data_IF_698255435614
#
_entry.id   IF_698255435614
#
_cell.length_a   1.000
_cell.length_b   1.000
_cell.length_c   1.000
_cell.angle_alpha   90.00
_cell.angle_beta   90.00
_cell.angle_gamma   90.00
#
_symmetry.space_group_name_H-M   'P 1'
#
loop_
_entity.id
_entity.type
_entity.pdbx_description
1 polymer ?
#
# COMPACT_ATOMS: atom_id res chain seq x y z
N UNK A 1 -18.94 11.28 -6.22
CA UNK A 1 -19.00 10.61 -6.10
C UNK A 1 -17.71 10.35 -6.86
N UNK A 2 -17.93 10.32 -6.64
CA UNK A 2 -17.20 9.81 -6.56
C UNK A 2 -16.16 9.15 -6.82
N UNK A 3 -15.36 8.87 -7.50
CA UNK A 3 -14.22 8.05 -7.30
C UNK A 3 -14.48 6.61 -7.13
N UNK A 4 -15.60 6.43 -7.79
CA UNK A 4 -15.81 5.18 -8.19
C UNK A 4 -14.98 4.57 -9.03
N UNK A 5 -15.00 3.05 -8.50
CA UNK A 5 -13.32 2.44 -9.33
C UNK A 5 -12.00 2.49 -8.36
N UNK A 6 -12.05 3.48 -7.77
CA UNK A 6 -10.84 3.64 -6.85
C UNK A 6 -10.69 3.63 -5.99
N UNK A 7 -9.27 3.24 -5.53
CA UNK A 7 -9.29 3.25 -3.90
C UNK A 7 -8.82 4.68 -3.07
N UNK A 8 -9.33 4.98 -2.56
CA UNK A 8 -9.34 6.53 -2.02
C UNK A 8 -8.27 6.82 -0.50
N UNK A 9 -8.13 7.86 -0.34
CA UNK A 9 -7.03 7.86 0.67
C UNK A 9 -7.10 7.29 1.53
N UNK A 10 -8.36 6.95 2.57
CA UNK A 10 -8.87 6.78 3.49
C UNK A 10 -8.53 5.45 3.51
N UNK A 11 -8.73 4.37 2.70
CA UNK A 11 -8.69 3.31 2.16
C UNK A 11 -6.80 2.96 2.16
N UNK A 12 -6.04 3.57 1.40
CA UNK A 12 -4.70 3.51 1.52
C UNK A 12 -3.98 3.56 3.36
N UNK A 13 -4.44 4.37 3.72
CA UNK A 13 -4.18 4.96 5.00
C UNK A 13 -4.49 3.60 6.09
N UNK A 14 -5.69 3.71 6.10
CA UNK A 14 -6.19 2.15 7.26
C UNK A 14 -5.38 1.14 6.68
N UNK A 15 -5.21 0.51 5.28
CA UNK A 15 -4.49 -0.71 4.93
C UNK A 15 -3.26 -0.57 5.61
N UNK A 16 -2.18 0.45 5.40
CA UNK A 16 -1.09 1.13 5.58
C UNK A 16 -0.68 0.10 6.97
N UNK A 17 -1.93 1.56 7.64
CA UNK A 17 -2.01 1.24 9.66
C UNK A 17 -2.13 -0.12 9.30
N UNK A 18 -2.52 -0.62 9.13
CA UNK A 18 -3.01 -2.29 9.46
C UNK A 18 -1.45 -3.20 9.21
N UNK A 19 -0.76 -3.06 8.37
CA UNK A 19 0.08 -3.60 7.76
C UNK A 19 1.34 -3.25 8.79
N UNK A 20 1.73 -2.34 9.22
CA UNK A 20 2.46 -1.49 9.73
C UNK A 20 2.00 -1.94 11.62
N UNK A 21 0.61 -2.49 11.93
CA UNK A 21 0.59 -2.87 13.32
C UNK A 21 0.94 -4.53 12.98
N UNK A 22 0.44 -5.03 12.15
CA UNK A 22 1.03 -6.29 11.95
C UNK A 22 2.47 -7.05 11.99
N UNK A 23 2.93 -6.18 11.25
CA UNK A 23 4.51 -6.30 10.56
C UNK A 23 5.29 -5.14 11.08
N UNK A 24 5.26 -4.22 11.65
CA UNK A 24 5.99 -3.15 11.41
C UNK A 24 6.97 -2.59 10.53
N UNK A 25 8.14 -2.42 10.57
CA UNK A 25 9.04 -2.50 9.77
C UNK A 25 9.36 -2.95 8.64
N UNK A 26 8.90 -3.99 8.80
CA UNK A 26 8.94 -4.98 7.60
C UNK A 26 7.33 -5.24 6.30
N UNK A 27 6.60 -4.23 7.03
CA UNK A 27 5.24 -4.07 6.20
C UNK A 27 5.93 -3.36 5.03
N UNK A 28 6.90 -2.66 4.80
CA UNK A 28 7.54 -1.89 3.67
C UNK A 28 7.45 -2.31 2.88
N UNK A 29 8.77 -3.70 3.43
CA UNK A 29 9.08 -4.36 2.36
C UNK A 29 8.15 -5.97 1.72
N UNK A 30 7.12 -5.94 2.51
CA UNK A 30 5.96 -6.71 1.86
C UNK A 30 5.72 -6.17 1.17
N UNK A 31 4.64 -4.89 1.30
CA UNK A 31 4.16 -3.98 0.68
C UNK A 31 4.81 -3.97 -0.73
N UNK A 32 5.87 -3.78 -0.93
CA UNK A 32 6.90 -3.42 -1.88
C UNK A 32 6.70 -4.65 -2.64
N UNK A 33 6.99 -5.75 -2.36
CA UNK A 33 6.74 -7.22 -2.83
C UNK A 33 5.40 -7.42 -3.73
N UNK A 34 4.61 -6.79 -3.04
CA UNK A 34 3.02 -6.99 -3.74
C UNK A 34 3.03 -5.91 -4.77
N UNK A 35 3.41 -5.00 -4.79
CA UNK A 35 3.76 -4.28 -5.82
C UNK A 35 4.54 -4.65 -7.20
N UNK A 36 6.07 -5.56 -6.60
CA UNK A 36 6.55 -6.27 -7.89
C UNK A 36 5.80 -7.23 -8.39
N UNK A 37 4.54 -7.92 -7.79
CA UNK A 37 4.31 -9.13 -8.25
C UNK A 37 3.12 -8.51 -9.07
N UNK A 38 2.57 -7.42 -8.56
CA UNK A 38 1.58 -7.07 -9.60
C UNK A 38 1.81 -6.16 -10.96
N UNK A 39 3.15 -5.64 -10.87
CA UNK A 39 3.94 -5.35 -11.84
C UNK A 39 3.93 -6.41 -12.99
N UNK A 40 4.33 -7.32 -12.26
CA UNK A 40 4.76 -8.45 -13.20
C UNK A 40 3.51 -9.57 -13.72
N UNK A 41 2.59 -9.24 -13.05
CA UNK A 41 1.45 -10.02 -13.62
C UNK A 41 0.72 -8.93 -14.43
N UNK A 42 1.27 -8.03 -14.94
CA UNK A 42 0.64 -7.02 -15.93
C UNK A 42 -0.40 -6.28 -15.29
N UNK A 43 -0.54 -5.85 -13.71
CA UNK A 43 -1.77 -5.25 -13.26
C UNK A 43 -1.63 -4.12 -12.79
N UNK A 44 -1.36 -3.14 -13.62
CA UNK A 44 -1.42 -1.69 -13.20
C UNK A 44 -1.79 -1.57 -12.33
N UNK A 45 -3.02 -1.78 -12.10
CA UNK A 45 -4.02 -0.96 -11.33
C UNK A 45 -3.80 -1.16 -10.02
N UNK A 46 -3.41 -2.97 -8.97
CA UNK A 46 -3.02 -3.13 -8.44
C UNK A 46 -1.88 -2.88 -7.64
N UNK A 47 -0.49 -2.88 -8.78
CA UNK A 47 0.32 -2.26 -8.86
C UNK A 47 0.38 -0.44 -7.78
N UNK A 48 -0.20 0.05 -8.64
CA UNK A 48 -0.49 1.36 -8.10
C UNK A 48 -0.99 1.35 -6.60
N UNK A 49 -2.29 0.36 -6.53
CA UNK A 49 -2.89 0.53 -5.45
C UNK A 49 -1.68 0.39 -4.31
N UNK A 50 -0.98 -0.92 -4.68
CA UNK A 50 -0.12 -1.76 -3.71
C UNK A 50 1.25 -0.32 -3.65
N UNK A 51 1.78 0.17 -4.24
CA UNK A 51 2.73 1.13 -4.22
C UNK A 51 1.98 2.36 -3.30
N UNK A 52 1.08 2.84 -3.52
CA UNK A 52 0.38 4.07 -2.51
C UNK A 52 0.53 3.59 -1.15
N UNK A 53 0.27 2.14 -0.93
CA UNK A 53 -0.27 1.65 0.36
C UNK A 53 1.17 1.59 0.87
N UNK A 54 2.26 1.30 0.18
CA UNK A 54 3.66 1.37 0.59
C UNK A 54 4.41 2.64 1.07
N UNK A 55 3.97 3.46 0.15
CA UNK A 55 4.23 4.87 0.22
C UNK A 55 3.75 5.26 2.02
N UNK A 56 2.43 4.83 2.15
CA UNK A 56 1.65 5.51 3.26
C UNK A 56 2.45 4.62 4.43
N UNK A 57 3.00 3.08 4.57
CA UNK A 57 3.52 2.32 5.70
C UNK A 57 4.91 3.01 5.77
N UNK A 58 5.95 3.78 4.88
CA UNK A 58 7.19 4.11 4.76
C UNK A 58 7.18 5.20 5.89
N UNK A 59 5.56 5.64 5.67
CA UNK A 59 5.81 7.05 6.37
C UNK A 59 5.09 6.97 7.68
N UNK A 60 4.53 6.01 7.78
CA UNK A 60 3.79 5.54 9.13
C UNK A 60 5.36 5.22 10.03
N UNK A 61 6.23 4.27 9.29
CA UNK A 61 7.51 3.77 9.77
C UNK A 61 8.15 4.95 10.66
N UNK A 62 8.71 5.39 9.13
CA UNK A 62 9.40 6.98 9.74
C UNK A 62 9.41 7.80 10.80
N UNK A 63 7.85 7.92 11.18
CA UNK A 63 7.69 8.92 12.41
C UNK A 63 7.37 8.15 13.50
N UNK A 64 7.75 6.63 13.78
CA UNK A 64 7.37 5.84 14.77
C UNK A 64 9.13 5.64 15.35
#
# INVERSE_FOLDING_TARGET
MEDEGFVDDSFIEATAWEYVGLHGKESVSMLLRLTAAADRAGDALSAQTWRAIAEAAARIVAVE
#
